data_IF_922922247321
#
_entry.id   IF_922922247321
#
_cell.length_a   1.000
_cell.length_b   1.000
_cell.length_c   1.000
_cell.angle_alpha   90.00
_cell.angle_beta   90.00
_cell.angle_gamma   90.00
#
_symmetry.space_group_name_H-M   'P 1'
#
loop_
_entity.id
_entity.type
_entity.pdbx_description
1 polymer ?
#
# COMPACT_ATOMS: atom_id res chain seq x y z
N UNK A 1 32.65 8.15 24.56
CA UNK A 1 33.01 7.95 23.51
C UNK A 1 32.17 8.26 22.17
N UNK A 2 32.14 9.65 21.60
CA UNK A 2 31.14 9.45 20.47
C UNK A 2 32.00 9.32 18.80
N UNK A 3 31.36 8.44 18.64
CA UNK A 3 31.89 7.48 17.34
C UNK A 3 31.45 8.14 15.92
N UNK A 4 32.58 8.26 15.43
CA UNK A 4 32.19 9.42 13.75
C UNK A 4 31.21 8.96 12.88
N UNK A 5 30.47 9.61 12.51
CA UNK A 5 28.73 9.82 12.00
C UNK A 5 28.95 9.03 10.65
N UNK A 6 30.35 8.59 9.96
CA UNK A 6 29.70 7.99 9.14
C UNK A 6 30.02 5.78 9.38
N UNK A 7 30.21 5.85 10.34
CA UNK A 7 30.43 4.78 10.89
C UNK A 7 28.96 4.14 11.73
N UNK A 8 28.60 4.70 12.23
CA UNK A 8 27.16 4.33 13.31
C UNK A 8 26.16 4.31 12.10
N UNK A 9 25.60 4.77 11.16
CA UNK A 9 24.83 4.64 10.20
C UNK A 9 24.97 3.06 9.31
N UNK A 10 26.07 2.77 9.56
CA UNK A 10 26.52 1.00 8.79
C UNK A 10 26.44 -0.01 10.10
N UNK A 11 26.49 0.38 11.43
CA UNK A 11 26.85 -0.59 11.90
C UNK A 11 24.97 -0.73 12.26
N UNK A 12 24.51 0.61 12.57
CA UNK A 12 23.17 0.19 12.72
C UNK A 12 22.11 -0.42 11.69
N UNK A 13 22.96 -0.31 10.39
CA UNK A 13 21.83 -0.99 9.41
C UNK A 13 22.37 -2.22 9.33
N UNK A 14 23.29 -2.52 9.74
CA UNK A 14 24.12 -4.18 9.91
C UNK A 14 23.08 -5.22 11.01
N UNK A 15 23.09 -4.51 12.23
CA UNK A 15 22.20 -4.92 13.38
C UNK A 15 20.50 -4.91 12.86
N UNK A 16 20.03 -3.78 12.31
CA UNK A 16 18.28 -3.85 11.60
C UNK A 16 18.32 -4.90 10.55
N UNK A 17 19.53 -5.30 9.22
CA UNK A 17 19.45 -6.59 9.03
C UNK A 17 19.33 -7.77 9.64
N UNK A 18 20.46 -7.98 10.37
CA UNK A 18 20.57 -9.17 11.11
C UNK A 18 19.31 -9.69 11.83
N UNK A 19 18.53 -8.41 12.42
CA UNK A 19 17.29 -8.82 12.73
C UNK A 19 16.22 -8.97 11.67
N UNK A 20 16.11 -9.31 10.49
CA UNK A 20 15.00 -9.47 9.21
C UNK A 20 14.23 -8.52 9.61
N UNK A 21 14.95 -7.14 10.17
CA UNK A 21 14.10 -6.25 10.42
C UNK A 21 13.29 -5.44 8.64
N UNK A 22 14.25 -5.41 7.64
CA UNK A 22 14.55 -5.42 5.96
C UNK A 22 14.42 -6.48 5.46
N UNK A 23 13.45 -7.45 6.25
CA UNK A 23 13.00 -8.80 4.75
C UNK A 23 11.67 -7.71 4.39
N UNK A 24 11.58 -8.36 3.36
CA UNK A 24 10.03 -8.03 2.52
C UNK A 24 9.09 -9.04 2.91
N UNK A 25 7.72 -8.19 3.23
CA UNK A 25 6.80 -8.62 3.70
C UNK A 25 5.62 -8.90 2.37
N UNK A 26 5.91 -9.57 2.14
CA UNK A 26 4.76 -9.71 0.20
C UNK A 26 3.99 -10.23 1.26
N UNK A 27 3.43 -11.02 1.52
CA UNK A 27 2.30 -11.53 1.84
C UNK A 27 1.33 -10.32 2.48
N UNK A 28 1.91 -9.60 3.39
CA UNK A 28 1.32 -8.51 3.86
C UNK A 28 1.10 -7.49 3.08
N UNK A 29 1.78 -7.48 1.92
CA UNK A 29 1.05 -5.91 1.21
C UNK A 29 -0.04 -6.63 0.21
N UNK A 30 0.07 -8.03 -0.42
CA UNK A 30 -0.42 -8.21 -1.24
C UNK A 30 -2.13 -8.44 -0.50
N UNK A 31 -1.99 -8.97 0.77
CA UNK A 31 -3.32 -9.17 1.65
C UNK A 31 -3.63 -7.97 2.16
N UNK A 32 -3.24 -6.42 2.35
CA UNK A 32 -3.32 -5.21 2.14
C UNK A 32 -4.38 -4.81 0.90
N UNK A 33 -3.57 -4.41 0.01
CA UNK A 33 -4.44 -4.83 -1.33
C UNK A 33 -5.33 -5.23 -2.08
N UNK A 34 -5.53 -6.76 -1.31
CA UNK A 34 -6.57 -7.16 -2.24
C UNK A 34 -7.60 -6.76 -0.94
N UNK A 35 -7.88 -6.50 -0.28
CA UNK A 35 -8.62 -5.58 1.19
C UNK A 35 -9.25 -4.36 0.18
N UNK A 36 -7.48 -3.69 0.55
CA UNK A 36 -8.10 -2.45 -0.15
C UNK A 36 -9.20 -2.13 -1.40
N UNK A 37 -8.76 -2.53 -2.22
CA UNK A 37 -9.04 -2.78 -3.29
C UNK A 37 -11.38 -3.97 -3.24
N UNK A 38 -11.13 -4.69 -2.53
CA UNK A 38 -12.58 -5.62 -2.37
C UNK A 38 -13.34 -4.11 -1.46
N UNK A 39 -12.61 -3.49 -0.25
CA UNK A 39 -13.55 -2.37 0.41
C UNK A 39 -13.54 -1.26 -0.82
N UNK A 40 -13.06 -0.57 -1.22
CA UNK A 40 -13.15 0.43 -2.64
C UNK A 40 -14.13 -0.10 -3.58
N UNK A 41 -14.51 -1.45 -3.75
CA UNK A 41 -15.13 -1.93 -4.96
C UNK A 41 -16.48 -2.05 -3.83
N UNK A 42 -16.72 -2.24 -3.21
CA UNK A 42 -18.15 -2.32 -2.01
C UNK A 42 -18.14 -0.91 -1.92
N UNK A 43 -17.80 -0.03 -1.56
CA UNK A 43 -17.96 1.28 -1.40
C UNK A 43 -18.19 1.70 -3.03
N UNK A 44 -17.72 1.83 -4.13
CA UNK A 44 -18.36 1.96 -5.31
C UNK A 44 -19.91 1.42 -5.22
N UNK A 45 -20.14 0.10 -5.15
CA UNK A 45 -21.75 -0.22 -5.04
C UNK A 45 -22.15 0.41 -4.54
N UNK A 46 -22.17 0.74 -2.96
CA UNK A 46 -22.76 1.42 -2.03
C UNK A 46 -22.99 3.06 -2.70
N UNK A 47 -22.25 3.50 -3.28
CA UNK A 47 -22.30 4.80 -3.77
C UNK A 47 -23.45 5.00 -5.23
N UNK A 48 -23.23 3.82 -6.03
CA UNK A 48 -24.55 3.60 -7.03
C UNK A 48 -25.97 3.10 -6.46
N UNK A 49 -26.15 2.47 -5.80
CA UNK A 49 -27.18 1.64 -5.41
C UNK A 49 -28.28 2.44 -4.01
N UNK A 50 -27.11 3.11 -3.24
CA UNK A 50 -27.82 4.11 -2.56
C UNK A 50 -28.34 5.02 -2.55
N UNK A 51 -29.38 5.39 -1.78
CA UNK A 51 -30.38 6.81 -2.33
C UNK A 51 -30.34 7.59 -1.03
N UNK A 52 -30.33 6.87 0.15
CA UNK A 52 -30.55 7.44 1.03
C UNK A 52 -29.71 8.96 1.41
N UNK A 53 -29.46 10.13 1.67
CA UNK A 53 -28.27 11.33 1.50
C UNK A 53 -27.14 10.71 3.08
N UNK A 54 -27.68 10.66 3.93
CA UNK A 54 -27.30 10.19 5.35
C UNK A 54 -26.00 9.37 4.56
N UNK A 55 -26.79 7.72 3.96
CA UNK A 55 -25.48 6.49 3.79
C UNK A 55 -24.65 7.77 2.39
N UNK A 56 -24.88 7.95 1.54
CA UNK A 56 -24.15 8.80 0.41
C UNK A 56 -23.39 9.24 1.09
N UNK A 57 -23.44 9.93 2.20
CA UNK A 57 -22.21 10.91 2.82
C UNK A 57 -21.22 9.99 3.25
N UNK A 58 -21.92 8.95 4.48
CA UNK A 58 -20.73 8.13 5.14
C UNK A 58 -20.02 7.26 3.88
N UNK A 59 -20.63 6.59 2.80
CA UNK A 59 -19.72 6.05 1.95
C UNK A 59 -19.04 6.76 1.22
N UNK A 60 -18.99 8.36 0.81
CA UNK A 60 -18.00 9.54 0.39
C UNK A 60 -16.95 9.85 1.35
N UNK A 61 -17.06 9.80 2.90
CA UNK A 61 -16.23 9.38 3.67
C UNK A 61 -15.32 8.40 3.32
N UNK A 62 -16.11 6.99 3.00
CA UNK A 62 -15.46 5.30 3.44
C UNK A 62 -14.48 5.19 2.01
N UNK A 63 -15.05 5.69 0.62
CA UNK A 63 -14.33 5.66 -0.09
C UNK A 63 -13.14 6.52 -0.13
N UNK A 64 -13.06 7.81 0.30
CA UNK A 64 -12.53 8.52 0.43
C UNK A 64 -10.83 8.06 0.85
N UNK A 65 -11.84 7.30 2.24
CA UNK A 65 -10.57 6.30 3.25
C UNK A 65 -9.70 5.49 2.21
N UNK A 66 -10.79 4.54 1.73
CA UNK A 66 -10.07 3.26 1.20
C UNK A 66 -9.40 3.63 -0.61
N UNK A 67 -9.72 5.04 -1.29
CA UNK A 67 -9.02 5.28 -2.17
C UNK A 67 -7.40 5.66 -1.88
N UNK A 68 -7.31 6.92 -0.77
CA UNK A 68 -6.60 7.07 -0.19
C UNK A 68 -5.32 5.91 0.67
N UNK A 69 -5.79 4.74 1.18
CA UNK A 69 -5.06 3.37 0.92
C UNK A 69 -4.31 3.06 -0.45
N UNK A 70 -5.25 2.30 -0.61
CA UNK A 70 -4.98 2.37 -2.51
C UNK A 70 -3.36 3.50 -2.81
N UNK A 71 -3.88 4.66 -2.68
CA UNK A 71 -2.69 5.64 -3.52
C UNK A 71 -1.82 5.08 -2.53
N UNK A 72 -1.49 5.24 -1.10
CA UNK A 72 -0.49 5.08 -0.68
C UNK A 72 0.66 3.76 -0.37
N UNK A 73 -0.46 2.67 -0.66
CA UNK A 73 0.19 1.35 -1.45
C UNK A 73 0.73 1.43 -2.44
N UNK A 74 -0.06 2.21 -3.46
CA UNK A 74 1.05 2.45 -4.86
C UNK A 74 2.34 2.97 -4.74
N UNK A 75 2.15 3.87 -4.11
CA UNK A 75 3.22 4.72 -4.12
C UNK A 75 4.29 4.14 -3.30
N UNK A 76 4.17 3.44 -2.46
CA UNK A 76 5.11 2.30 -1.53
C UNK A 76 5.65 1.14 -2.54
N UNK A 77 4.69 0.70 -3.49
CA UNK A 77 5.24 0.01 -4.39
C UNK A 77 6.26 0.59 -5.55
N UNK A 78 5.51 1.63 -5.96
CA UNK A 78 6.52 2.69 -7.27
C UNK A 78 7.92 3.09 -6.67
N UNK A 79 7.99 3.11 -5.39
CA UNK A 79 9.74 3.16 -4.43
C UNK A 79 9.85 1.62 -3.95
N UNK A 80 9.30 0.79 -4.39
CA UNK A 80 9.85 -0.70 -4.66
C UNK A 80 10.61 -1.23 -3.24
N UNK A 81 9.72 -0.46 -2.09
CA UNK A 81 10.02 -0.77 -0.78
C UNK A 81 8.52 -1.58 -0.80
N UNK A 82 7.78 -2.19 -0.89
CA UNK A 82 7.03 -3.22 -0.97
C UNK A 82 6.89 -4.59 -1.53
N UNK A 83 7.63 -4.77 -2.87
CA UNK A 83 8.05 -5.70 -3.54
C UNK A 83 9.51 -5.85 -3.48
N UNK A 84 10.80 -6.96 -3.55
CA UNK A 84 11.37 -6.93 -4.42
C UNK A 84 11.42 -7.56 -6.38
N UNK A 85 10.32 -8.71 -5.82
CA UNK A 85 10.39 -9.88 -6.78
C UNK A 85 9.92 -8.56 -8.27
N UNK A 86 10.48 -9.07 -9.34
CA UNK A 86 10.29 -8.45 -10.94
C UNK A 86 9.05 -8.85 -11.55
N UNK A 87 8.61 -10.06 -11.02
CA UNK A 87 7.53 -10.22 -11.41
C UNK A 87 6.05 -10.07 -11.16
N UNK A 88 5.63 -10.10 -9.47
CA UNK A 88 4.78 -9.37 -8.68
C UNK A 88 4.77 -7.54 -9.00
N UNK A 89 5.72 -6.67 -8.74
CA UNK A 89 5.52 -5.22 -9.28
C UNK A 89 4.85 -5.44 -11.10
N UNK A 90 5.28 -6.74 -11.88
CA UNK A 90 4.55 -6.27 -13.15
C UNK A 90 3.12 -6.35 -12.95
N UNK A 91 2.28 -7.73 -12.29
CA UNK A 91 0.86 -7.60 -12.48
C UNK A 91 0.36 -6.61 -11.88
N UNK A 92 0.68 -6.01 -10.66
CA UNK A 92 0.85 -4.89 -9.58
C UNK A 92 0.66 -3.62 -10.62
N UNK A 93 0.97 -3.64 -11.25
CA UNK A 93 1.23 -2.45 -12.30
C UNK A 93 0.29 -2.56 -13.08
N UNK A 94 0.00 -3.44 -13.85
CA UNK A 94 -1.11 -3.78 -15.00
C UNK A 94 -2.10 -3.47 -14.14
N UNK A 95 -2.73 -4.31 -12.77
CA UNK A 95 -3.49 -3.76 -11.97
C UNK A 95 -3.89 -2.05 -11.69
N UNK A 96 -3.06 -1.61 -11.66
CA UNK A 96 -3.17 -0.51 -10.97
C UNK A 96 -3.15 0.38 -12.18
N UNK A 97 -2.44 0.45 -13.04
CA UNK A 97 -2.56 1.29 -14.42
C UNK A 97 -3.99 0.83 -15.27
N UNK A 98 -4.22 -0.55 -15.24
CA UNK A 98 -5.51 -0.96 -16.21
C UNK A 98 -6.73 -0.59 -15.37
N UNK A 99 -6.94 -1.09 -13.87
CA UNK A 99 -8.08 -0.38 -13.53
C UNK A 99 -8.48 0.38 -12.83
N UNK A 100 -7.40 1.52 -12.11
CA UNK A 100 -7.08 2.73 -11.42
C UNK A 100 -6.93 3.99 -12.29
N UNK A 101 -6.06 3.63 -13.23
CA UNK A 101 -5.40 5.37 -13.78
C UNK A 101 -6.33 5.32 -15.27
N UNK A 102 -6.58 4.34 -15.44
CA UNK A 102 -6.94 3.65 -17.10
C UNK A 102 -5.53 4.21 -18.35
#
# INVERSE_FOLDING_TARGET
MPLPANGDYAELRRIVRAEGLLEEQDLYYWSKFAICLLLNAIAITIAIVASHPVIILADAVFFAFTSTQIALLSHDVIHRQAFRGKRENAILQLVIGNLILG
#
